data_IF_346940783951
#
_entry.id   IF_346940783951
#
_cell.length_a   1.000
_cell.length_b   1.000
_cell.length_c   1.000
_cell.angle_alpha   90.00
_cell.angle_beta   90.00
_cell.angle_gamma   90.00
#
_symmetry.space_group_name_H-M   'P 1'
#
loop_
_entity.id
_entity.type
_entity.pdbx_description
1 polymer ?
#
# COMPACT_ATOMS: atom_id res chain seq x y z
N UNK A 1 12.27 2.09 17.09
CA UNK A 1 11.89 1.04 15.86
C UNK A 1 13.13 -0.01 16.25
N UNK A 2 12.68 -1.34 16.48
CA UNK A 2 13.25 -2.58 16.73
C UNK A 2 13.67 -3.12 14.61
N UNK A 3 14.60 -3.41 14.82
CA UNK A 3 14.71 -4.41 13.44
C UNK A 3 14.23 -4.82 12.65
N UNK A 4 13.12 -5.85 13.43
CA UNK A 4 12.10 -6.43 12.41
C UNK A 4 10.69 -5.33 12.15
N UNK A 5 10.80 -4.37 13.12
CA UNK A 5 9.63 -3.40 11.97
C UNK A 5 10.34 -2.40 10.78
N UNK A 6 11.86 -2.16 10.71
CA UNK A 6 12.38 -2.06 10.08
C UNK A 6 12.00 -2.63 8.69
N UNK A 7 12.71 -3.69 8.79
CA UNK A 7 12.22 -4.99 8.20
C UNK A 7 11.05 -5.22 7.23
N UNK A 8 9.81 -4.96 8.35
CA UNK A 8 8.35 -5.14 8.34
C UNK A 8 8.54 -3.50 6.92
N UNK A 9 8.55 -2.67 7.29
CA UNK A 9 8.18 -1.38 6.94
C UNK A 9 9.21 -1.35 5.27
N UNK A 10 10.35 -2.29 5.38
CA UNK A 10 11.24 -2.07 3.96
C UNK A 10 10.13 -3.28 2.94
N UNK A 11 9.67 -3.99 3.21
CA UNK A 11 9.05 -5.03 2.67
C UNK A 11 7.98 -4.47 2.23
N UNK A 12 7.00 -3.89 2.36
CA UNK A 12 5.82 -3.18 2.85
C UNK A 12 6.31 -2.02 1.50
N UNK A 13 7.05 -1.27 1.81
CA UNK A 13 7.66 -0.42 0.91
C UNK A 13 7.88 -1.10 -0.59
N UNK A 14 8.61 -1.84 -0.81
CA UNK A 14 9.34 -2.53 -1.74
C UNK A 14 8.22 -3.21 -2.64
N UNK A 15 7.29 -3.60 -1.96
CA UNK A 15 5.89 -4.61 -2.54
C UNK A 15 5.27 -3.38 -3.52
N UNK A 16 4.91 -2.39 -2.58
CA UNK A 16 4.25 -1.28 -3.17
C UNK A 16 5.02 -0.48 -4.20
N UNK A 17 6.34 -0.48 -4.96
CA UNK A 17 7.30 -0.14 -5.47
C UNK A 17 6.77 -1.36 -6.46
N UNK A 18 7.07 -2.43 -6.47
CA UNK A 18 6.52 -3.50 -7.17
C UNK A 18 5.24 -3.05 -7.81
N UNK A 19 4.47 -3.28 -7.05
CA UNK A 19 2.70 -3.16 -7.71
C UNK A 19 2.95 -1.85 -8.89
N UNK A 20 3.62 -0.66 -8.38
CA UNK A 20 3.98 0.60 -9.63
C UNK A 20 4.28 -0.14 -10.72
N UNK A 21 5.74 -0.30 -10.15
CA UNK A 21 6.68 -0.53 -11.38
C UNK A 21 5.91 -1.97 -12.40
N UNK A 22 5.42 -2.81 -11.90
CA UNK A 22 4.51 -3.61 -13.04
C UNK A 22 3.32 -3.46 -13.80
N UNK A 23 2.77 -1.88 -13.05
CA UNK A 23 1.89 -1.60 -13.65
C UNK A 23 0.35 -2.11 -12.97
N UNK A 24 0.28 -2.76 -11.86
CA UNK A 24 -0.84 -3.66 -12.04
C UNK A 24 -2.01 -2.41 -11.98
N UNK A 25 -2.81 -3.85 -11.80
CA UNK A 25 -4.68 -2.41 -11.83
C UNK A 25 -4.95 -3.24 -10.96
N UNK A 26 -6.27 -2.40 -10.16
CA UNK A 26 -7.33 -2.88 -9.54
C UNK A 26 -7.74 -4.04 -10.17
N UNK A 27 -7.72 -5.37 -9.03
CA UNK A 27 -8.37 -6.70 -9.04
C UNK A 27 -7.01 -7.49 -9.51
N UNK A 28 -5.82 -7.04 -10.05
CA UNK A 28 -4.89 -7.76 -10.09
C UNK A 28 -4.24 -8.51 -9.22
N UNK A 29 -3.88 -9.93 -9.22
CA UNK A 29 -3.08 -10.74 -8.21
C UNK A 29 -1.77 -10.29 -7.90
N UNK A 30 -1.20 -10.22 -7.18
CA UNK A 30 0.26 -10.38 -5.99
C UNK A 30 0.74 -11.92 -6.18
N UNK A 31 2.37 -11.90 -6.06
CA UNK A 31 2.80 -13.20 -5.63
C UNK A 31 2.34 -13.74 -4.54
N UNK A 32 2.47 -15.35 -4.50
CA UNK A 32 2.37 -16.13 -2.56
C UNK A 32 3.23 -15.55 -2.30
N UNK A 33 2.84 -15.92 -0.88
CA UNK A 33 3.77 -15.48 0.30
C UNK A 33 5.65 -15.80 0.00
N UNK A 34 5.33 -17.26 -0.25
CA UNK A 34 6.53 -17.65 -0.37
C UNK A 34 7.05 -17.17 -1.59
N UNK A 35 6.89 -16.76 -3.22
CA UNK A 35 7.63 -15.83 -4.06
C UNK A 35 7.92 -14.63 -3.48
N UNK A 36 7.36 -13.82 -2.18
CA UNK A 36 7.53 -12.46 -1.50
C UNK A 36 8.28 -13.14 -1.05
N UNK A 37 8.56 -14.13 -0.08
CA UNK A 37 9.91 -14.05 0.70
C UNK A 37 10.81 -14.71 0.18
N UNK A 38 10.95 -15.22 -0.93
CA UNK A 38 12.36 -15.42 -2.15
C UNK A 38 12.59 -13.95 -2.52
N UNK A 39 12.10 -13.35 -3.14
CA UNK A 39 12.35 -12.11 -4.14
C UNK A 39 12.85 -11.39 -2.96
N UNK A 40 12.31 -11.09 -2.04
CA UNK A 40 12.92 -9.66 -0.78
C UNK A 40 13.19 -10.13 0.14
N UNK A 41 13.80 -11.33 0.43
CA UNK A 41 14.67 -12.30 1.02
C UNK A 41 14.18 -11.74 2.52
N UNK A 42 13.01 -12.07 2.96
CA UNK A 42 11.94 -12.13 4.07
C UNK A 42 12.09 -13.38 4.91
N UNK A 43 11.56 -13.11 5.93
CA UNK A 43 10.91 -14.23 6.64
C UNK A 43 9.46 -14.37 6.81
N UNK A 44 8.76 -15.91 6.61
CA UNK A 44 7.04 -15.82 6.71
C UNK A 44 6.41 -14.56 7.66
N UNK A 45 6.86 -14.20 8.88
CA UNK A 45 6.35 -13.29 9.67
C UNK A 45 6.66 -11.71 8.86
N UNK A 46 7.62 -11.89 8.58
CA UNK A 46 7.75 -10.54 8.35
C UNK A 46 6.87 -10.14 6.63
N UNK A 47 6.70 -11.38 5.84
CA UNK A 47 5.84 -10.87 5.09
C UNK A 47 4.22 -11.04 5.11
N UNK A 48 4.36 -11.62 6.27
CA UNK A 48 2.57 -11.70 6.82
C UNK A 48 2.33 -10.51 7.60
N UNK A 49 3.59 -9.62 8.19
CA UNK A 49 3.22 -8.24 8.79
C UNK A 49 2.72 -7.34 7.50
N UNK A 50 4.28 -7.14 6.79
CA UNK A 50 3.96 -6.04 5.85
C UNK A 50 2.35 -6.35 4.96
N UNK A 51 1.85 -7.72 4.35
CA UNK A 51 1.19 -7.62 4.33
C UNK A 51 -0.04 -7.28 4.74
N UNK A 52 -0.58 -7.13 6.34
CA UNK A 52 -1.72 -6.50 6.82
C UNK A 52 -1.45 -5.19 6.97
N UNK A 53 -0.20 -4.45 6.94
CA UNK A 53 0.08 -3.27 6.91
C UNK A 53 -0.67 -2.95 5.55
N UNK A 54 -0.63 -3.26 4.36
CA UNK A 54 -0.99 -2.65 3.10
C UNK A 54 -2.69 -3.48 3.05
N UNK A 55 -2.73 -4.51 3.72
CA UNK A 55 -4.23 -4.42 3.94
C UNK A 55 -4.99 -3.43 4.49
N UNK A 56 -4.12 -2.95 5.23
CA UNK A 56 -5.11 -2.11 6.46
C UNK A 56 -4.99 -0.64 5.92
N UNK A 57 -3.99 -0.55 4.94
CA UNK A 57 -3.99 0.68 4.34
C UNK A 57 -5.05 0.59 2.99
N UNK A 58 -5.33 -0.25 3.04
CA UNK A 58 -6.49 -0.34 1.92
C UNK A 58 -6.02 0.13 0.71
N UNK A 59 -4.73 -0.71 0.12
CA UNK A 59 -4.13 -1.19 -0.75
C UNK A 59 -4.14 -2.87 -1.75
N UNK A 60 -4.49 -3.84 -1.16
CA UNK A 60 -4.54 -5.02 -1.28
C UNK A 60 -5.92 -6.05 -0.14
N UNK A 61 -6.34 -6.73 -1.07
CA UNK A 61 -7.29 -7.50 -0.47
C UNK A 61 -6.64 -9.11 -0.47
N UNK A 62 -6.60 -9.85 0.56
CA UNK A 62 -6.96 -10.71 0.97
C UNK A 62 -8.34 -11.67 0.99
N UNK A 63 -8.51 -12.66 -0.13
CA UNK A 63 -9.49 -13.43 -0.64
C UNK A 63 -9.12 -14.88 -0.25
N UNK A 64 -9.98 -15.80 0.87
CA UNK A 64 -10.09 -16.71 0.90
C UNK A 64 -10.23 -18.41 -0.22
N UNK A 65 -10.22 -19.21 0.07
CA UNK A 65 -10.70 -20.44 -0.58
C UNK A 65 -9.88 -21.04 -1.76
N UNK A 66 -10.68 -21.88 -3.32
CA UNK A 66 -9.75 -22.26 -3.94
C UNK A 66 -9.35 -21.31 -4.49
N UNK A 67 -10.22 -20.27 -5.30
CA UNK A 67 -9.26 -18.95 -5.74
C UNK A 67 -9.25 -18.16 -5.33
N UNK A 68 -8.74 -18.02 -4.16
CA UNK A 68 -8.30 -17.37 -3.17
C UNK A 68 -6.39 -16.71 -3.61
N UNK A 69 -5.77 -15.38 -2.44
CA UNK A 69 -5.13 -14.84 -2.84
C UNK A 69 -4.92 -13.40 -2.25
N UNK A 70 -3.68 -12.89 -2.64
CA UNK A 70 -3.58 -11.26 -2.11
C UNK A 70 -4.31 -10.35 -3.60
N UNK A 71 -4.74 -9.56 -3.71
CA UNK A 71 -5.23 -8.97 -4.99
C UNK A 71 -5.04 -7.39 -4.64
N UNK A 72 -4.91 -6.36 -6.02
CA UNK A 72 -4.52 -4.91 -5.73
C UNK A 72 -6.33 -4.73 -5.46
N UNK A 73 -6.31 -3.44 -4.81
CA UNK A 73 -7.73 -3.69 -3.88
C UNK A 73 -8.80 -2.89 -5.31
N UNK A 74 -10.24 -3.28 -5.14
CA UNK A 74 -10.48 -2.45 -6.34
C UNK A 74 -11.14 -1.55 -5.18
N UNK A 75 -11.41 0.14 -5.80
CA UNK A 75 -11.98 0.96 -4.99
C UNK A 75 -13.44 1.29 -6.32
N UNK A 76 -14.64 1.19 -5.97
CA UNK A 76 -15.47 1.54 -6.91
C UNK A 76 -14.92 3.36 -7.37
N UNK A 77 -15.57 3.61 -7.99
CA UNK A 77 -15.77 5.13 -9.21
C UNK A 77 -15.61 5.75 -8.29
N UNK A 78 -16.96 5.66 -7.90
CA UNK A 78 -17.63 7.03 -6.92
C UNK A 78 -16.80 6.99 -5.50
N UNK A 79 -16.23 6.56 -5.25
CA UNK A 79 -15.30 6.88 -3.63
C UNK A 79 -14.01 7.00 -4.19
N UNK A 80 -13.36 6.60 -5.73
CA UNK A 80 -12.24 7.08 -5.74
C UNK A 80 -12.32 8.82 -6.14
N UNK A 81 -13.56 9.34 -6.36
CA UNK A 81 -13.41 10.93 -6.96
C UNK A 81 -13.66 11.57 -5.89
N UNK A 82 -14.24 11.00 -4.86
CA UNK A 82 -14.60 11.86 -3.05
C UNK A 82 -12.92 11.55 -2.50
N UNK A 83 -12.45 10.41 -2.28
CA UNK A 83 -11.07 10.32 -2.09
C UNK A 83 -10.04 11.05 -2.84
N UNK A 84 -10.24 11.25 -3.97
CA UNK A 84 -9.01 12.77 -4.49
C UNK A 84 -9.53 13.90 -4.31
N UNK A 85 -10.98 14.25 -4.29
CA UNK A 85 -11.22 15.64 -3.95
C UNK A 85 -10.83 15.63 -2.54
N UNK A 86 -11.02 15.34 -1.91
CA UNK A 86 -10.61 15.12 -0.36
C UNK A 86 -9.02 15.70 0.22
N UNK A 87 -8.41 14.59 -0.90
CA UNK A 87 -6.64 14.91 -1.30
C UNK A 87 -6.16 16.13 -1.58
N UNK A 88 -7.08 16.75 -2.79
CA UNK A 88 -6.69 18.01 -3.37
C UNK A 88 -6.96 19.35 -1.92
N UNK A 89 -7.81 18.76 -1.46
CA UNK A 89 -8.45 20.07 -1.06
C UNK A 89 -7.59 20.30 0.41
N UNK A 90 -6.83 18.79 1.24
CA UNK A 90 -5.92 18.72 1.77
C UNK A 90 -4.46 19.48 1.06
N UNK A 91 -4.64 19.37 0.51
CA UNK A 91 -2.81 19.70 -0.23
C UNK A 91 -3.14 21.09 -0.88
N UNK A 92 -4.20 22.26 -0.74
CA UNK A 92 -4.69 23.24 -0.74
C UNK A 92 -4.44 23.97 0.06
N UNK A 93 -4.90 23.10 1.27
CA UNK A 93 -4.78 23.71 2.58
C UNK A 93 -3.63 23.82 3.06
N UNK A 94 -2.82 22.64 2.72
CA UNK A 94 -1.41 22.60 3.73
C UNK A 94 -0.95 24.35 2.95
N UNK A 95 -0.83 24.21 1.20
CA UNK A 95 -0.14 24.99 0.51
C UNK A 95 -0.42 26.58 1.18
N UNK A 96 -1.58 26.63 2.02
CA UNK A 96 -1.60 28.15 2.04
C UNK A 96 -1.35 28.14 3.61
N UNK A 97 -1.09 26.96 4.27
CA UNK A 97 -0.62 27.41 6.14
C UNK A 97 0.65 27.44 5.65
N UNK A 98 1.66 26.62 4.87
CA UNK A 98 3.18 26.73 4.46
C UNK A 98 3.01 28.64 3.92
N UNK A 99 2.24 28.82 3.17
CA UNK A 99 2.48 30.10 2.45
C UNK A 99 2.29 30.92 4.01
N UNK A 100 1.65 31.37 4.59
CA UNK A 100 1.36 31.96 5.84
C UNK A 100 2.53 31.79 6.57
N UNK A 101 2.76 30.88 6.79
CA UNK A 101 4.11 30.28 7.18
C UNK A 101 5.43 31.17 6.88
N UNK A 102 5.69 31.28 5.71
CA UNK A 102 6.67 32.01 5.07
C UNK A 102 6.48 33.31 4.84
N UNK A 103 5.43 34.23 5.31
CA UNK A 103 4.91 35.42 4.87
C UNK A 103 5.07 36.21 6.37
N UNK A 104 5.95 35.91 7.38
CA UNK A 104 6.61 36.09 8.60
C UNK A 104 7.81 35.86 8.68
#
# INVERSE_FOLDING_TARGET
>A
MTTKQKQTERVALAIKDWIMQQDLEPGDRLPGEAEIMETWEASKSTVREAMRILEAQGLIKTKSGPKGGTFVREVPESKVNVILSNYLFLKMFYSRLVSAAHRT
#
